data_IF_459908281747
#
_entry.id   IF_459908281747
#
_cell.length_a   1.000
_cell.length_b   1.000
_cell.length_c   1.000
_cell.angle_alpha   90.00
_cell.angle_beta   90.00
_cell.angle_gamma   90.00
#
_symmetry.space_group_name_H-M   'P 1'
#
loop_
_entity.id
_entity.type
_entity.pdbx_description
1 polymer ?
#
# COMPACT_ATOMS: atom_id res chain seq x y z
N UNK A 1 -0.09 -4.68 19.48
CA UNK A 1 0.86 -5.69 19.46
C UNK A 1 1.97 -5.59 18.24
N UNK A 2 3.03 -6.58 18.42
CA UNK A 2 4.49 -6.25 17.56
C UNK A 2 4.09 -7.36 16.30
N UNK A 3 3.86 -6.67 14.83
CA UNK A 3 3.47 -7.65 13.67
C UNK A 3 5.01 -7.42 12.77
N UNK A 4 5.87 -8.65 12.38
CA UNK A 4 6.75 -8.54 12.01
C UNK A 4 6.67 -8.55 10.40
N UNK A 5 5.25 -8.69 10.24
CA UNK A 5 4.78 -8.69 8.77
C UNK A 5 4.41 -7.30 7.81
N UNK A 6 3.92 -7.34 8.85
CA UNK A 6 3.18 -5.68 8.47
C UNK A 6 3.93 -4.53 9.51
N UNK A 7 4.97 -4.70 9.89
CA UNK A 7 6.01 -4.13 10.80
C UNK A 7 5.26 -2.91 11.30
N UNK A 8 3.84 -3.30 12.14
CA UNK A 8 3.14 -2.60 13.33
C UNK A 8 1.92 -1.57 11.61
N UNK A 9 2.25 -1.67 10.69
CA UNK A 9 1.33 -0.59 9.79
C UNK A 9 0.19 -1.38 9.90
N UNK A 10 -0.44 -2.83 10.19
CA UNK A 10 -1.26 -3.43 9.73
C UNK A 10 -1.55 -3.50 8.11
N UNK A 11 -0.70 -3.40 7.24
CA UNK A 11 -0.75 -3.63 5.72
C UNK A 11 -0.33 -4.70 5.70
N UNK A 12 0.13 -5.24 4.60
CA UNK A 12 1.13 -6.09 3.90
C UNK A 12 0.85 -6.10 1.63
N UNK A 13 1.65 -6.28 1.41
CA UNK A 13 1.76 -6.46 -0.20
C UNK A 13 0.62 -7.16 -0.39
N UNK A 14 -0.45 -7.19 -1.45
CA UNK A 14 -1.25 -8.34 -1.94
C UNK A 14 -0.64 -9.40 -2.47
N UNK A 15 0.42 -9.06 -3.28
CA UNK A 15 1.49 -9.95 -4.03
C UNK A 15 2.76 -10.48 -2.97
N UNK A 16 2.41 -10.02 -2.07
CA UNK A 16 3.71 -10.46 -0.86
C UNK A 16 3.07 -10.64 0.49
N UNK A 17 2.44 -11.28 0.91
CA UNK A 17 1.84 -11.18 1.96
C UNK A 17 2.44 -11.13 3.06
N UNK A 18 4.02 -12.14 2.92
CA UNK A 18 4.73 -12.23 4.01
C UNK A 18 5.46 -10.68 4.51
N UNK A 19 4.97 -9.50 3.54
CA UNK A 19 5.97 -8.54 3.45
C UNK A 19 5.23 -7.17 3.59
N UNK A 20 5.81 -6.21 4.23
CA UNK A 20 4.85 -4.85 4.16
C UNK A 20 4.49 -4.35 3.13
N UNK A 21 3.27 -3.80 3.12
CA UNK A 21 3.15 -2.87 2.30
C UNK A 21 4.07 -1.35 1.85
N UNK A 22 4.59 -0.91 0.65
CA UNK A 22 5.65 0.50 0.44
C UNK A 22 4.28 1.28 0.27
N UNK A 23 3.25 1.61 -0.04
CA UNK A 23 2.10 2.46 0.40
C UNK A 23 1.66 3.06 1.40
N UNK A 24 2.37 1.94 2.89
CA UNK A 24 2.22 2.62 4.26
C UNK A 24 3.20 2.55 4.83
N UNK A 25 4.19 1.76 4.48
CA UNK A 25 5.32 1.31 5.44
C UNK A 25 6.16 1.72 4.54
N UNK A 26 7.11 2.69 4.89
CA UNK A 26 8.56 2.79 4.07
C UNK A 26 9.48 1.51 4.08
N UNK A 27 10.21 1.26 3.26
CA UNK A 27 10.93 0.03 2.34
C UNK A 27 10.15 -0.80 2.89
N UNK A 28 9.17 -1.12 2.59
CA UNK A 28 8.14 -1.84 2.24
C UNK A 28 8.61 -3.04 0.53
N UNK A 29 7.44 -3.25 0.58
CA UNK A 29 7.20 -4.50 -1.10
C UNK A 29 7.77 -3.44 -1.92
N UNK A 30 8.21 -3.02 -2.71
CA UNK A 30 8.17 -2.22 -3.95
C UNK A 30 8.01 -3.09 -5.47
N UNK A 31 6.97 -3.26 -5.33
CA UNK A 31 7.43 -4.72 -6.47
C UNK A 31 5.53 -3.97 -7.68
N UNK A 32 5.07 -2.66 -6.64
CA UNK A 32 3.93 -1.68 -7.18
C UNK A 32 2.88 -2.92 -6.97
N UNK A 33 2.71 -3.52 -5.80
CA UNK A 33 1.67 -4.24 -5.76
C UNK A 33 0.74 -3.39 -4.50
N UNK A 34 -0.75 -3.59 -4.68
CA UNK A 34 -1.36 -2.82 -3.77
C UNK A 34 -1.55 -3.10 -2.02
N UNK A 35 -2.23 -2.36 -1.29
CA UNK A 35 -1.72 -3.03 0.11
C UNK A 35 -3.23 -3.54 0.61
N UNK A 36 -2.89 -4.80 1.23
CA UNK A 36 -4.17 -5.89 1.85
C UNK A 36 -3.54 -5.69 3.51
N UNK A 37 -4.80 -5.87 3.77
CA UNK A 37 -5.12 -6.54 5.27
C UNK A 37 -3.97 -6.98 6.14
N UNK A 38 -3.33 -6.79 6.48
CA UNK A 38 -2.72 -7.99 7.88
C UNK A 38 -3.61 -8.94 8.37
N UNK A 39 -3.31 -10.13 7.99
CA UNK A 39 -3.52 -10.79 9.15
C UNK A 39 -3.86 -10.67 10.73
N UNK A 40 -2.78 -9.88 11.12
CA UNK A 40 -3.12 -9.32 12.65
C UNK A 40 -3.86 -8.12 12.81
N UNK A 41 -4.00 -7.94 11.82
CA UNK A 41 -5.15 -6.77 11.69
C UNK A 41 -6.59 -6.86 10.30
N UNK A 42 -7.59 -7.46 10.37
CA UNK A 42 -8.28 -8.31 9.79
C UNK A 42 -9.49 -6.87 9.65
N UNK A 43 -9.40 -6.06 10.39
CA UNK A 43 -10.11 -4.90 10.19
C UNK A 43 -9.69 -3.52 9.79
N UNK A 44 -8.64 -3.98 9.23
CA UNK A 44 -7.26 -2.62 8.82
C UNK A 44 -8.83 -2.07 7.89
N UNK A 45 -8.78 -0.53 8.08
CA UNK A 45 -9.43 0.22 7.71
C UNK A 45 -8.24 1.15 6.90
N UNK A 46 -7.91 1.26 5.86
CA UNK A 46 -7.29 2.54 5.04
C UNK A 46 -8.04 4.20 5.21
N UNK A 47 -7.19 4.49 6.20
CA UNK A 47 -7.02 5.91 6.67
C UNK A 47 -6.23 6.81 5.65
N UNK A 48 -6.36 7.00 4.15
CA UNK A 48 -5.54 7.42 3.48
C UNK A 48 -6.78 7.93 1.88
N UNK A 49 -6.38 8.88 1.27
CA UNK A 49 -7.16 9.47 0.52
C UNK A 49 -6.40 8.85 -0.67
N UNK A 50 -6.71 7.47 -1.73
CA UNK A 50 -6.13 7.18 -2.81
C UNK A 50 -6.51 8.28 -3.97
N UNK A 51 -5.66 9.09 -4.60
CA UNK A 51 -5.93 9.63 -5.56
C UNK A 51 -6.05 8.71 -6.71
N UNK A 52 -6.71 8.30 -6.97
CA UNK A 52 -6.98 7.76 -8.74
C UNK A 52 -7.30 8.81 -9.62
N UNK A 53 -6.15 8.97 -10.63
CA UNK A 53 -6.25 10.13 -11.32
C UNK A 53 -6.74 8.94 -12.70
N UNK A 54 -8.12 9.03 -12.75
CA UNK A 54 -8.62 8.49 -14.12
C UNK A 54 -7.97 9.91 -15.31
N UNK A 55 -6.88 9.87 -16.19
CA UNK A 55 -6.95 10.74 -17.05
C UNK A 55 -7.48 9.65 -18.32
N UNK A 56 -7.94 10.68 -18.99
CA UNK A 56 -8.32 10.21 -20.58
C UNK A 56 -7.90 10.76 -21.55
N UNK A 57 -6.79 11.58 -21.48
CA UNK A 57 -5.82 11.95 -22.00
C UNK A 57 -4.08 11.53 -21.73
N UNK A 58 -3.32 10.63 -22.64
CA UNK A 58 -1.93 10.19 -22.16
C UNK A 58 -0.94 10.92 -22.04
N UNK A 59 -1.06 12.47 -22.39
CA UNK A 59 -0.36 13.86 -22.30
C UNK A 59 -0.24 14.27 -21.01
N UNK A 60 -1.47 14.02 -20.21
CA UNK A 60 -1.95 14.93 -18.49
C UNK A 60 -1.42 13.50 -17.34
N UNK A 61 -0.36 12.30 -18.14
CA UNK A 61 -0.01 11.54 -16.85
C UNK A 61 1.47 12.29 -16.63
N UNK A 62 1.18 13.62 -15.58
CA UNK A 62 2.52 13.79 -14.81
C UNK A 62 2.82 12.86 -13.91
N UNK A 63 4.09 12.25 -13.76
CA UNK A 63 4.25 11.49 -12.91
C UNK A 63 4.30 12.14 -11.06
N UNK A 64 3.17 11.44 -10.68
CA UNK A 64 3.03 11.78 -9.75
C UNK A 64 3.69 11.70 -8.57
N UNK A 65 4.94 13.16 -8.29
CA UNK A 65 5.70 12.84 -6.48
C UNK A 65 5.08 13.30 -5.86
N UNK A 66 4.58 12.26 -4.72
CA UNK A 66 4.94 12.57 -3.41
C UNK A 66 5.74 11.49 -2.60
#
# INVERSE_FOLDING_TARGET
>A
MRCAKCRDSGWVCEDHPDRPSDVVTEGGCDCGGAAAPCTCNPGAIFEGWVEVFAVNDPEQVEPSVH
#
